data_IF_944352849395
#
_entry.id   IF_944352849395
#
_cell.length_a   1.000
_cell.length_b   1.000
_cell.length_c   1.000
_cell.angle_alpha   90.00
_cell.angle_beta   90.00
_cell.angle_gamma   90.00
#
_symmetry.space_group_name_H-M   'P 1'
#
loop_
_entity.id
_entity.type
_entity.pdbx_description
1 polymer ?
#
# COMPACT_ATOMS: atom_id res chain seq x y z
N UNK A 1 38.34 40.09 -61.95
CA UNK A 1 39.14 38.20 -61.37
C UNK A 1 38.02 38.19 -60.47
N UNK A 2 36.86 37.54 -60.58
CA UNK A 2 35.89 37.70 -59.20
C UNK A 2 35.66 35.86 -58.81
N UNK A 3 36.11 35.77 -57.64
CA UNK A 3 36.06 34.12 -56.90
C UNK A 3 34.49 34.33 -55.98
N UNK A 4 34.01 33.65 -56.50
CA UNK A 4 32.80 33.03 -55.48
C UNK A 4 32.73 31.89 -54.93
N UNK A 5 32.07 32.34 -53.80
CA UNK A 5 32.24 31.40 -52.57
C UNK A 5 30.99 30.18 -52.72
N UNK A 6 30.78 29.20 -53.01
CA UNK A 6 29.99 27.97 -53.19
C UNK A 6 30.76 27.11 -52.06
N UNK A 7 30.36 27.20 -50.50
CA UNK A 7 30.87 25.48 -49.92
C UNK A 7 30.14 26.16 -48.94
N UNK A 8 29.10 26.67 -48.20
CA UNK A 8 29.12 26.97 -46.96
C UNK A 8 26.94 26.60 -46.65
N UNK A 9 26.65 25.79 -48.02
CA UNK A 9 25.29 25.88 -48.11
C UNK A 9 25.27 24.28 -48.06
N UNK A 10 25.82 23.32 -47.79
CA UNK A 10 26.18 21.82 -47.75
C UNK A 10 26.14 20.95 -46.00
N UNK A 11 26.77 21.79 -45.20
CA UNK A 11 27.03 21.40 -43.95
C UNK A 11 25.99 21.54 -43.26
N UNK A 12 24.72 22.37 -42.86
CA UNK A 12 23.80 23.05 -42.53
C UNK A 12 22.94 21.86 -42.67
N UNK A 13 22.43 21.42 -43.60
CA UNK A 13 21.40 20.39 -43.66
C UNK A 13 21.79 19.31 -43.03
N UNK A 14 22.97 18.95 -42.83
CA UNK A 14 22.90 17.42 -42.25
C UNK A 14 22.76 16.93 -40.78
N UNK A 15 23.67 18.32 -40.01
CA UNK A 15 23.06 18.51 -38.78
C UNK A 15 21.45 18.38 -38.64
N UNK A 16 20.73 18.99 -38.84
CA UNK A 16 18.88 18.32 -38.64
C UNK A 16 18.54 17.31 -38.96
N UNK A 17 19.68 16.06 -39.50
CA UNK A 17 18.91 15.13 -39.54
C UNK A 17 19.63 14.41 -38.79
N UNK A 18 20.64 14.49 -38.04
CA UNK A 18 20.86 13.64 -36.81
C UNK A 18 20.04 13.67 -35.17
N UNK A 19 18.94 14.60 -35.35
CA UNK A 19 18.44 15.43 -33.91
C UNK A 19 16.98 14.42 -34.35
N UNK A 20 16.24 14.00 -35.08
CA UNK A 20 15.10 13.46 -35.29
C UNK A 20 15.03 11.90 -35.08
N UNK A 21 16.30 11.11 -34.38
CA UNK A 21 15.60 10.04 -34.27
C UNK A 21 15.83 9.58 -32.81
N UNK A 22 15.29 9.76 -32.15
CA UNK A 22 14.87 10.17 -30.64
C UNK A 22 13.31 10.13 -30.05
N UNK A 23 12.59 10.29 -30.66
CA UNK A 23 11.05 10.07 -30.68
C UNK A 23 10.23 8.94 -31.37
N UNK A 24 10.89 7.62 -31.18
CA UNK A 24 9.84 6.45 -31.09
C UNK A 24 9.12 6.55 -29.29
N UNK A 25 7.94 6.94 -29.95
CA UNK A 25 6.67 6.84 -28.89
C UNK A 25 6.12 5.23 -29.23
N UNK A 26 6.14 4.61 -29.85
CA UNK A 26 5.40 3.91 -30.26
C UNK A 26 5.86 2.33 -29.46
N UNK A 27 7.18 2.25 -29.33
CA UNK A 27 7.59 1.14 -28.41
C UNK A 27 7.31 0.85 -27.13
N UNK A 28 6.71 1.83 -26.40
CA UNK A 28 6.63 1.71 -24.92
C UNK A 28 5.20 1.15 -24.70
N UNK A 29 3.67 1.31 -25.37
CA UNK A 29 2.71 0.78 -25.32
C UNK A 29 2.74 -0.69 -25.47
N UNK A 30 3.31 -1.37 -26.44
CA UNK A 30 4.11 -2.79 -27.09
C UNK A 30 4.48 -3.18 -26.34
N UNK A 31 5.37 -2.99 -25.52
CA UNK A 31 6.17 -2.73 -24.33
C UNK A 31 5.04 -2.93 -23.15
N UNK A 32 4.63 -2.69 -22.86
CA UNK A 32 3.65 -2.59 -21.72
C UNK A 32 2.34 -4.00 -22.38
N UNK A 33 1.96 -3.55 -23.06
CA UNK A 33 1.44 -5.04 -23.48
C UNK A 33 1.89 -6.45 -23.26
N UNK A 34 3.27 -5.89 -23.76
CA UNK A 34 3.89 -8.17 -23.93
C UNK A 34 4.14 -7.74 -22.24
N UNK A 35 4.57 -6.62 -21.69
CA UNK A 35 5.04 -6.95 -20.03
C UNK A 35 3.61 -7.60 -19.29
N UNK A 36 2.31 -6.75 -19.33
CA UNK A 36 1.08 -7.22 -18.85
C UNK A 36 0.40 -8.79 -19.71
N UNK A 37 0.65 -9.42 -20.69
CA UNK A 37 0.63 -9.97 -21.38
C UNK A 37 1.42 -11.89 -20.26
N UNK A 38 2.78 -11.67 -20.58
CA UNK A 38 3.84 -12.14 -19.50
C UNK A 38 3.30 -12.14 -18.59
N UNK A 39 2.71 -11.09 -17.84
CA UNK A 39 2.62 -11.19 -16.17
C UNK A 39 1.48 -11.92 -15.50
N UNK A 40 0.40 -11.69 -16.82
CA UNK A 40 -0.80 -12.52 -16.74
C UNK A 40 -0.99 -14.43 -16.61
N UNK A 41 -0.08 -14.48 -17.84
CA UNK A 41 0.18 -15.81 -17.83
C UNK A 41 1.51 -16.38 -16.92
N UNK A 42 2.06 -16.00 -16.01
CA UNK A 42 2.91 -16.43 -15.49
C UNK A 42 1.96 -16.88 -13.83
N UNK A 43 1.31 -15.78 -13.66
CA UNK A 43 0.44 -16.59 -12.78
C UNK A 43 -0.87 -17.85 -12.77
N UNK A 44 -1.07 -18.58 -12.08
CA UNK A 44 -2.19 -19.96 -12.11
C UNK A 44 -3.08 -19.56 -10.69
N UNK A 45 -4.58 -19.94 -11.18
CA UNK A 45 -5.28 -19.70 -9.97
C UNK A 45 -5.33 -21.15 -8.97
N UNK A 46 -5.13 -20.73 -7.56
CA UNK A 46 -5.04 -22.03 -6.78
C UNK A 46 -6.02 -21.96 -5.67
N UNK A 47 -6.29 -22.97 -5.21
CA UNK A 47 -7.38 -23.58 -4.15
C UNK A 47 -7.97 -22.24 -3.44
N UNK A 48 -8.61 -21.64 -3.36
CA UNK A 48 -9.12 -20.31 -2.75
C UNK A 48 -8.90 -19.34 -3.09
N UNK A 49 -8.23 -18.99 -3.83
CA UNK A 49 -7.42 -17.72 -4.74
C UNK A 49 -7.81 -17.96 -5.86
N UNK A 50 -8.18 -16.79 -6.48
CA UNK A 50 -8.25 -16.71 -8.10
C UNK A 50 -7.13 -15.31 -8.42
N UNK A 51 -6.98 -14.97 -9.41
CA UNK A 51 -6.29 -13.68 -10.20
C UNK A 51 -6.56 -12.27 -9.61
N UNK A 52 -8.01 -12.26 -9.26
CA UNK A 52 -8.13 -10.68 -9.39
C UNK A 52 -7.07 -9.63 -8.19
N UNK A 53 -6.38 -10.40 -7.78
CA UNK A 53 -5.65 -9.60 -7.03
C UNK A 53 -3.94 -9.15 -7.86
N UNK A 54 -4.04 -9.49 -9.55
CA UNK A 54 -2.99 -9.11 -10.13
C UNK A 54 -3.56 -7.56 -10.79
N UNK A 55 -4.92 -7.49 -10.82
CA UNK A 55 -5.90 -6.34 -11.09
C UNK A 55 -5.53 -5.40 -10.02
N UNK A 56 -5.02 -4.02 -10.55
CA UNK A 56 -5.13 -2.86 -9.83
C UNK A 56 -6.43 -2.06 -9.63
N UNK A 57 -6.74 -2.23 -8.38
CA UNK A 57 -8.12 -1.26 -8.43
C UNK A 57 -7.53 0.64 -8.70
N UNK A 58 -8.51 1.39 -8.70
CA UNK A 58 -8.39 2.70 -9.48
C UNK A 58 -7.04 3.70 -8.54
N UNK A 59 -7.33 3.40 -7.31
CA UNK A 59 -6.50 4.04 -5.94
C UNK A 59 -4.88 3.41 -6.40
N UNK A 60 -4.91 1.83 -6.97
CA UNK A 60 -3.31 1.53 -7.15
C UNK A 60 -2.68 1.72 -8.47
N UNK A 61 -3.84 2.17 -9.49
CA UNK A 61 -3.29 2.98 -10.50
C UNK A 61 -2.92 4.28 -10.71
N UNK A 62 -3.42 5.16 -9.84
CA UNK A 62 -3.22 6.26 -9.46
C UNK A 62 -1.84 6.30 -9.10
N UNK A 63 -1.67 5.65 -7.88
CA UNK A 63 -0.49 5.55 -7.31
C UNK A 63 0.62 4.82 -8.23
N UNK A 64 0.60 4.10 -8.73
CA UNK A 64 1.33 4.01 -9.98
C UNK A 64 2.06 4.76 -11.18
N UNK A 65 1.08 5.38 -11.30
CA UNK A 65 0.99 6.28 -12.52
C UNK A 65 1.95 7.74 -11.88
N UNK A 66 1.61 8.22 -11.00
CA UNK A 66 2.39 9.24 -10.21
C UNK A 66 3.53 8.66 -9.27
N UNK A 67 4.02 7.44 -9.40
CA UNK A 67 5.24 6.98 -8.74
C UNK A 67 4.85 7.02 -7.38
N UNK A 68 3.58 6.58 -6.81
CA UNK A 68 3.78 7.45 -5.20
C UNK A 68 3.19 8.39 -5.11
N UNK A 69 3.92 9.71 -5.86
CA UNK A 69 4.08 10.91 -5.65
C UNK A 69 2.65 11.90 -6.38
N UNK A 70 1.39 11.55 -6.00
CA UNK A 70 0.00 12.00 -6.95
C UNK A 70 -0.18 13.83 -6.77
N UNK A 71 -0.43 14.70 -7.17
CA UNK A 71 -0.72 16.03 -7.54
C UNK A 71 -2.13 16.09 -6.04
N UNK A 72 -1.57 16.97 -5.62
CA UNK A 72 -2.72 16.83 -4.45
C UNK A 72 -4.23 17.22 -4.75
N UNK A 73 -4.65 17.24 -5.56
CA UNK A 73 -5.84 17.24 -6.31
C UNK A 73 -6.49 16.10 -6.36
N UNK A 74 -5.36 15.26 -6.67
CA UNK A 74 -5.67 13.40 -7.25
C UNK A 74 -5.64 12.78 -5.81
N UNK A 75 -4.70 13.03 -4.61
CA UNK A 75 -4.36 12.77 -3.34
C UNK A 75 -5.60 12.81 -2.78
N UNK A 76 -6.47 14.06 -3.11
CA UNK A 76 -7.57 14.59 -2.00
C UNK A 76 -8.53 13.65 -2.53
N UNK A 77 -8.97 13.65 -3.61
CA UNK A 77 -9.84 12.34 -4.32
C UNK A 77 -9.50 11.00 -4.02
N UNK A 78 -8.01 10.43 -4.04
CA UNK A 78 -8.10 9.38 -3.16
C UNK A 78 -8.23 9.35 -2.28
N UNK A 79 -8.20 10.28 -1.16
CA UNK A 79 -8.36 10.10 0.44
C UNK A 79 -9.48 9.98 0.64
N UNK A 80 -10.57 10.90 -0.04
CA UNK A 80 -12.46 11.09 -0.12
C UNK A 80 -12.76 9.57 -0.25
N UNK A 81 -12.08 9.16 -1.56
CA UNK A 81 -12.96 7.71 -1.72
C UNK A 81 -12.33 6.51 -0.86
N UNK A 82 -11.14 6.36 -0.50
CA UNK A 82 -10.73 5.44 0.53
C UNK A 82 -11.47 5.51 1.54
N UNK A 83 -11.35 6.73 2.07
CA UNK A 83 -12.00 7.29 3.79
C UNK A 83 -13.66 6.68 3.76
N UNK A 84 -14.44 6.72 2.41
CA UNK A 84 -15.80 6.16 2.58
C UNK A 84 -15.65 4.60 2.96
N UNK A 85 -14.96 3.86 2.43
CA UNK A 85 -14.86 2.39 2.37
C UNK A 85 -14.52 1.97 4.06
N UNK A 86 -14.38 2.92 4.73
CA UNK A 86 -14.11 2.77 6.46
C UNK A 86 -15.47 1.63 7.06
N UNK A 87 -15.45 0.70 7.43
CA UNK A 87 -16.61 -0.22 8.03
C UNK A 87 -16.08 0.09 9.53
N UNK A 88 -17.21 0.38 10.00
CA UNK A 88 -17.00 -0.11 11.92
C UNK A 88 -17.16 -1.24 12.42
N UNK A 89 -17.09 -1.83 13.45
CA UNK A 89 -17.71 -2.70 14.23
C UNK A 89 -19.19 -2.54 14.35
N UNK A 90 -20.02 -3.97 14.43
CA UNK A 90 -21.23 -3.57 14.25
C UNK A 90 -21.86 -2.73 15.93
N UNK A 91 -21.38 -3.37 17.12
CA UNK A 91 -21.64 -2.51 18.09
C UNK A 91 -20.93 -1.17 18.83
N UNK A 92 -19.89 -0.49 17.19
CA UNK A 92 -19.50 0.91 17.90
C UNK A 92 -18.41 1.31 18.31
N UNK A 93 -18.22 0.18 18.77
CA UNK A 93 -16.97 -0.16 19.72
C UNK A 93 -15.43 -0.03 18.65
N UNK A 94 -14.71 1.28 18.69
CA UNK A 94 -13.10 1.07 18.30
C UNK A 94 -12.30 0.35 19.16
N UNK A 95 -12.51 -0.12 20.51
CA UNK A 95 -11.43 -0.47 21.30
C UNK A 95 -12.00 -1.82 21.86
N UNK A 96 -11.43 -2.97 21.16
CA UNK A 96 -11.63 -4.01 21.56
C UNK A 96 -10.96 -4.73 22.55
N UNK A 97 -10.34 -5.84 22.59
CA UNK A 97 -9.37 -6.86 23.22
C UNK A 97 -8.34 -6.93 23.10
N UNK A 98 -7.20 -5.88 23.49
CA UNK A 98 -6.11 -5.79 23.78
C UNK A 98 -4.59 -7.08 23.69
N UNK A 99 -5.48 -8.21 24.19
CA UNK A 99 -4.68 -9.08 24.08
C UNK A 99 -4.60 -10.17 23.23
N UNK A 100 -6.02 -9.85 22.26
CA UNK A 100 -6.36 -10.73 20.90
C UNK A 100 -5.90 -10.11 20.32
N UNK A 101 -5.60 -8.53 20.06
CA UNK A 101 -4.72 -7.54 19.56
C UNK A 101 -3.30 -7.80 19.31
N UNK A 102 -2.92 -7.96 20.35
CA UNK A 102 -0.93 -8.45 20.73
C UNK A 102 -1.26 -10.25 19.43
N UNK A 103 -2.14 -10.61 19.45
CA UNK A 103 -1.90 -11.69 18.64
C UNK A 103 -1.84 -11.65 16.85
N UNK A 104 -3.08 -10.25 16.88
CA UNK A 104 -3.05 -10.02 14.89
C UNK A 104 -2.18 -8.85 14.76
N UNK A 105 -1.40 -8.44 15.86
CA UNK A 105 -0.62 -7.95 15.42
C UNK A 105 0.99 -8.60 15.20
N UNK A 106 1.32 -9.89 15.85
CA UNK A 106 2.40 -10.71 15.62
C UNK A 106 2.12 -11.55 15.11
N UNK A 107 0.91 -11.92 14.20
CA UNK A 107 0.79 -13.42 13.53
C UNK A 107 0.72 -13.05 12.32
N UNK A 108 1.79 -13.72 11.45
CA UNK A 108 2.28 -13.05 10.14
C UNK A 108 0.90 -13.92 9.01
N UNK A 109 -0.13 -15.08 9.45
CA UNK A 109 -0.99 -15.86 8.68
C UNK A 109 -1.78 -14.81 8.44
N UNK A 110 -1.89 -14.43 7.00
CA UNK A 110 -2.62 -13.31 5.91
C UNK A 110 -2.98 -14.23 5.03
N UNK A 111 -3.69 -13.86 4.00
CA UNK A 111 -4.08 -14.42 2.81
C UNK A 111 -3.04 -14.68 1.77
N UNK A 112 -2.35 -15.71 1.84
CA UNK A 112 -0.92 -16.17 0.90
C UNK A 112 -0.98 -15.83 -0.67
N UNK A 113 -0.39 -15.38 -1.41
CA UNK A 113 -0.61 -15.96 -3.08
C UNK A 113 0.99 -16.65 -3.18
N UNK A 114 0.23 -17.97 -4.29
CA UNK A 114 0.77 -18.52 -4.28
C UNK A 114 1.05 -19.66 -3.32
N UNK A 115 0.74 -19.90 -1.88
CA UNK A 115 0.56 -21.11 -1.05
C UNK A 115 -0.55 -22.55 -1.60
N UNK A 116 0.65 -23.26 -1.68
CA UNK A 116 -0.14 -24.48 -2.00
C UNK A 116 -0.96 -25.11 -1.03
N UNK A 117 -1.50 -24.35 -0.03
CA UNK A 117 -1.68 -25.16 1.00
C UNK A 117 -3.12 -24.56 0.70
N UNK A 118 -4.15 -25.12 0.79
CA UNK A 118 -6.15 -24.87 0.76
C UNK A 118 -6.05 -23.36 1.88
N UNK A 119 -6.34 -22.26 1.50
CA UNK A 119 -6.84 -21.62 2.71
C UNK A 119 -8.03 -21.94 3.42
N UNK A 120 -7.72 -22.44 4.75
CA UNK A 120 -8.49 -22.70 5.60
C UNK A 120 -9.30 -21.34 5.79
N UNK A 121 -10.81 -21.35 5.64
CA UNK A 121 -11.64 -19.99 5.32
C UNK A 121 -12.21 -19.17 7.01
N UNK A 122 -11.63 -20.39 8.00
CA UNK A 122 -11.91 -20.09 9.13
C UNK A 122 -10.39 -19.84 10.08
N UNK A 123 -9.48 -20.27 9.53
CA UNK A 123 -8.13 -19.79 9.87
C UNK A 123 -8.02 -18.31 10.39
N UNK A 124 -7.87 -17.70 11.54
CA UNK A 124 -7.79 -16.33 12.41
C UNK A 124 -6.51 -15.69 11.16
N UNK A 125 -6.66 -14.44 10.93
CA UNK A 125 -5.48 -13.84 9.91
C UNK A 125 -5.21 -12.75 11.21
N UNK A 126 -3.83 -12.64 10.57
CA UNK A 126 -3.21 -11.63 11.24
C UNK A 126 -3.04 -10.62 10.55
N UNK A 127 -1.98 -9.27 11.23
CA UNK A 127 -1.75 -8.28 10.64
C UNK A 127 -0.12 -8.13 10.50
N UNK A 128 0.38 -9.21 10.80
CA UNK A 128 1.60 -9.04 10.48
C UNK A 128 3.00 -7.97 10.87
N UNK A 129 2.47 -6.77 11.15
CA UNK A 129 2.18 -5.15 12.01
C UNK A 129 3.57 -5.16 12.22
N UNK A 130 4.05 -6.07 13.18
CA UNK A 130 6.14 -6.18 13.50
C UNK A 130 6.60 -6.30 11.92
N UNK A 131 6.70 -6.46 11.31
CA UNK A 131 7.28 -6.77 9.82
C UNK A 131 7.50 -5.69 9.05
N UNK A 132 6.45 -4.38 9.60
CA UNK A 132 6.98 -2.60 9.22
C UNK A 132 7.04 -2.38 10.83
N UNK A 133 6.65 -2.40 11.90
CA UNK A 133 6.87 -1.34 13.09
C UNK A 133 7.47 -2.29 14.10
N UNK A 134 8.03 -1.65 14.49
CA UNK A 134 8.59 -2.01 16.32
C UNK A 134 7.50 -2.00 16.83
N UNK A 135 7.24 -2.82 17.60
CA UNK A 135 5.93 -2.72 18.97
C UNK A 135 6.72 -2.76 19.90
N UNK A 136 6.61 -3.54 20.56
CA UNK A 136 7.41 -4.19 21.98
C UNK A 136 8.64 -4.23 22.20
N UNK A 137 9.30 -3.11 23.05
CA UNK A 137 10.69 -2.90 23.64
C UNK A 137 11.29 -4.68 23.35
N UNK A 138 10.75 -5.51 23.64
CA UNK A 138 11.77 -6.70 23.97
C UNK A 138 11.63 -7.48 22.67
N UNK A 139 11.31 -6.92 21.64
CA UNK A 139 10.96 -7.74 20.36
C UNK A 139 12.52 -7.76 19.73
N UNK A 140 13.10 -8.97 19.27
CA UNK A 140 14.13 -8.91 19.03
C UNK A 140 14.67 -8.89 17.50
N UNK A 141 13.59 -8.42 16.78
CA UNK A 141 13.49 -8.41 15.23
C UNK A 141 12.30 -7.54 15.04
N UNK A 142 11.63 -6.90 14.14
CA UNK A 142 10.82 -5.73 13.75
C UNK A 142 11.82 -4.96 12.16
N UNK A 143 10.50 -4.58 11.36
CA UNK A 143 10.96 -3.80 10.18
C UNK A 143 10.77 -2.16 10.53
N UNK A 144 11.41 -1.65 9.91
CA UNK A 144 11.71 -0.15 9.84
C UNK A 144 10.65 0.67 8.83
N UNK A 145 9.89 -0.26 7.87
CA UNK A 145 9.12 0.56 6.71
C UNK A 145 8.29 1.63 7.19
N UNK A 146 7.96 0.98 8.49
CA UNK A 146 6.46 2.20 9.45
C UNK A 146 7.38 2.80 10.91
N UNK A 147 6.51 3.94 11.13
CA UNK A 147 7.31 4.47 12.56
C UNK A 147 7.16 3.69 12.98
N UNK A 148 7.98 3.25 14.63
CA UNK A 148 7.66 3.00 15.90
C UNK A 148 6.28 3.02 16.26
N UNK A 149 5.94 1.98 16.98
CA UNK A 149 4.45 2.01 17.38
C UNK A 149 4.96 2.44 19.14
N UNK A 150 6.36 1.69 19.49
CA UNK A 150 6.60 1.53 20.87
C UNK A 150 5.91 2.73 21.62
N UNK A 151 5.54 2.72 23.22
CA UNK A 151 4.71 3.51 23.69
C UNK A 151 3.75 4.82 23.09
N UNK A 152 3.10 3.63 22.32
CA UNK A 152 2.00 4.79 20.80
C UNK A 152 0.54 5.69 21.61
N UNK A 153 0.45 4.52 22.51
CA UNK A 153 -1.17 5.23 23.83
C UNK A 153 -0.64 6.43 24.34
N UNK A 154 0.95 6.22 25.05
CA UNK A 154 1.41 6.63 26.25
C UNK A 154 1.34 7.90 25.22
N UNK A 155 2.46 8.00 23.90
CA UNK A 155 3.04 9.37 23.51
C UNK A 155 1.24 10.05 22.58
N UNK A 156 0.47 9.02 22.49
CA UNK A 156 -0.18 9.97 21.58
C UNK A 156 -1.88 10.12 22.58
N UNK A 157 -1.63 9.46 23.59
CA UNK A 157 -3.22 9.95 24.45
C UNK A 157 -4.34 8.84 24.14
N UNK A 158 -5.26 9.12 24.52
CA UNK A 158 -6.60 8.01 24.43
C UNK A 158 -8.36 8.76 24.06
N UNK A 159 -7.78 10.13 23.82
CA UNK A 159 -9.08 10.60 22.78
C UNK A 159 -9.57 9.72 22.50
N UNK A 160 -10.96 10.26 22.23
CA UNK A 160 -11.92 9.45 21.26
C UNK A 160 -11.28 9.76 19.82
N UNK A 161 -10.97 10.84 19.20
CA UNK A 161 -10.02 11.00 18.25
C UNK A 161 -9.07 10.43 17.70
N UNK A 162 -7.89 10.18 18.80
CA UNK A 162 -7.01 9.19 18.21
C UNK A 162 -7.26 7.94 18.48
N UNK A 163 -8.35 7.21 18.89
CA UNK A 163 -8.88 5.89 19.11
C UNK A 163 -9.52 6.00 17.55
N UNK A 164 -10.29 6.81 17.47
CA UNK A 164 -11.03 7.08 15.77
C UNK A 164 -9.66 7.00 14.44
N UNK A 165 -8.58 7.69 14.80
CA UNK A 165 -7.63 7.86 14.07
C UNK A 165 -6.69 6.23 13.74
N UNK A 166 -6.63 6.01 14.83
CA UNK A 166 -6.09 4.45 14.72
C UNK A 166 -6.97 3.29 14.09
N UNK A 167 -7.78 3.14 14.87
CA UNK A 167 -8.82 2.23 14.07
C UNK A 167 -8.77 3.02 12.32
N UNK A 168 -9.05 3.22 12.03
CA UNK A 168 -9.48 4.16 10.75
C UNK A 168 -7.73 3.73 9.87
N UNK A 169 -7.26 4.34 10.34
CA UNK A 169 -5.37 4.00 9.96
C UNK A 169 -5.39 2.50 9.32
N UNK A 170 -5.25 1.67 10.71
CA UNK A 170 -5.50 0.31 10.50
C UNK A 170 -6.50 -0.08 9.42
N UNK A 171 -7.61 0.17 8.94
CA UNK A 171 -8.33 -0.32 8.24
C UNK A 171 -8.39 -0.04 6.94
N UNK A 172 -7.94 1.31 6.52
CA UNK A 172 -7.89 1.48 5.23
C UNK A 172 -6.43 3.41 5.35
N UNK A 173 -5.18 2.69 5.41
CA UNK A 173 -4.23 4.01 5.83
C UNK A 173 -4.36 4.97 4.20
N UNK A 174 -4.75 4.31 3.42
CA UNK A 174 -5.06 5.44 1.97
C UNK A 174 -5.92 6.99 2.40
N UNK A 175 -6.80 6.26 3.14
CA UNK A 175 -7.56 7.55 3.50
C UNK A 175 -7.06 8.92 3.78
N UNK A 176 -5.82 8.44 4.32
CA UNK A 176 -5.04 9.67 5.12
C UNK A 176 -3.76 9.94 4.64
N UNK A 177 -3.25 9.04 3.96
CA UNK A 177 -2.10 9.09 3.00
C UNK A 177 -2.69 8.29 1.77
N UNK A 178 -2.97 9.23 0.09
CA UNK A 178 -3.16 8.36 -0.92
C UNK A 178 -2.46 7.49 -1.54
N UNK A 179 -1.28 7.14 -1.12
CA UNK A 179 -0.09 6.38 -1.56
C UNK A 179 0.51 5.93 -0.83
N UNK A 180 -0.07 5.70 0.55
CA UNK A 180 0.85 4.87 1.61
C UNK A 180 1.17 3.31 1.34
N UNK A 181 2.61 2.72 1.75
CA UNK A 181 2.85 1.23 1.73
C UNK A 181 2.07 0.76 2.74
N UNK A 182 0.98 1.42 3.63
CA UNK A 182 0.88 0.56 5.03
C UNK A 182 -0.67 -0.31 3.57
N UNK A 183 -0.55 -1.61 4.00
CA UNK A 183 -1.50 -2.71 3.75
C UNK A 183 -3.40 -1.72 3.82
N UNK A 184 -3.72 -1.51 3.24
CA UNK A 184 -5.50 -1.63 3.64
C UNK A 184 -6.05 -2.87 3.92
N UNK A 185 -5.56 -3.07 5.59
CA UNK A 185 -6.19 -4.51 5.75
C UNK A 185 -7.52 -4.71 6.09
N UNK A 186 -8.62 -3.66 6.47
CA UNK A 186 -10.10 -4.26 6.56
C UNK A 186 -10.48 -3.80 4.90
N UNK A 187 -10.19 -2.70 4.13
CA UNK A 187 -10.92 -2.86 3.29
C UNK A 187 -10.50 -3.78 1.93
N UNK A 188 -9.05 -4.46 2.35
CA UNK A 188 -9.07 -5.96 1.23
C UNK A 188 -9.60 -7.28 2.03
N UNK A 189 -10.23 -7.13 3.07
CA UNK A 189 -10.83 -8.27 4.35
C UNK A 189 -9.66 -9.43 4.70
N UNK A 190 -8.81 -8.57 5.09
CA UNK A 190 -7.43 -9.08 5.58
C UNK A 190 -8.08 -8.97 7.16
N UNK A 191 -8.58 -8.20 7.80
CA UNK A 191 -9.06 -8.17 9.34
C UNK A 191 -10.10 -7.94 8.87
N UNK A 192 -10.93 -8.62 9.72
CA UNK A 192 -12.51 -8.22 10.32
C UNK A 192 -12.15 -6.73 11.00
N UNK A 193 -13.75 -5.98 11.09
CA UNK A 193 -13.74 -4.37 12.11
C UNK A 193 -13.45 -5.01 13.37
N UNK A 194 -13.67 -6.09 14.08
CA UNK A 194 -13.18 -6.68 15.45
C UNK A 194 -11.68 -6.46 15.31
N UNK A 195 -11.32 -6.99 14.63
CA UNK A 195 -9.95 -7.88 14.77
C UNK A 195 -9.10 -6.11 14.90
N UNK A 196 -9.81 -5.05 14.34
CA UNK A 196 -9.06 -3.77 13.85
C UNK A 196 -9.47 -3.11 15.36
N UNK A 197 -10.59 -2.97 16.03
CA UNK A 197 -10.57 -2.97 16.95
C UNK A 197 -9.66 -3.27 18.37
N UNK A 198 -9.49 -4.60 18.20
CA UNK A 198 -8.59 -5.65 18.92
C UNK A 198 -7.11 -4.62 19.00
N UNK A 199 -7.01 -4.22 17.65
CA UNK A 199 -5.37 -3.77 17.44
C UNK A 199 -5.41 -2.76 18.03
N UNK A 200 -6.41 -1.81 17.57
CA UNK A 200 -6.76 -0.43 18.26
C UNK A 200 -6.39 -0.63 19.98
N UNK A 201 -7.36 -1.26 20.91
CA UNK A 201 -6.89 -1.59 21.97
C UNK A 201 -5.25 -2.30 21.78
N UNK A 202 -4.71 -2.61 21.35
CA UNK A 202 -3.66 -3.12 21.65
C UNK A 202 -2.71 -1.63 21.61
N UNK A 203 -2.82 -1.13 20.65
CA UNK A 203 -2.18 0.08 20.75
C UNK A 203 -1.79 0.93 21.77
N UNK A 204 -3.53 1.39 21.76
CA UNK A 204 -3.62 2.76 22.84
C UNK A 204 -3.79 2.13 24.53
N UNK A 205 -4.20 0.82 24.84
CA UNK A 205 -4.34 0.73 26.11
C UNK A 205 -3.13 0.45 27.25
N UNK A 206 -3.28 1.22 27.74
CA UNK A 206 -1.86 1.22 29.04
C UNK A 206 -1.69 0.31 29.71
N UNK A 207 -2.59 -0.60 29.69
CA UNK A 207 -2.59 -2.25 29.80
C UNK A 207 -1.41 -3.00 29.42
N UNK A 208 -1.50 -2.19 27.87
CA UNK A 208 -0.88 -3.32 26.55
C UNK A 208 0.64 -3.34 27.12
N UNK A 209 1.42 -4.00 26.63
CA UNK A 209 2.80 -4.48 26.73
C UNK A 209 3.22 -3.39 25.14
N UNK A 210 3.11 -2.81 24.68
CA UNK A 210 3.66 -2.03 23.77
C UNK A 210 3.21 -0.65 24.86
N UNK A 211 2.95 -0.10 25.44
CA UNK A 211 2.73 0.76 26.46
C UNK A 211 3.92 0.59 27.75
N UNK A 212 4.17 -0.07 28.15
CA UNK A 212 4.95 -0.65 29.34
C UNK A 212 6.10 -0.21 29.11
#
# INVERSE_FOLDING_TARGET
>A
MTRTPRALGALTLLAAAALAGCASTDGSTDLQAKADTVFKASFQPGPGQDLSRLEQDDTQKACSQYRANPPEAVAKTIQAREAKNIVYPADGKLMGDWKAGAKVFNDGFAMRIGSFIPSNPNAVRGGNCYACHQGEAKEAAYGNLGPSLLHYGKLRGQSEAIVKYTYEKIYNAKAFNACSNMPRLGHKGVLNPKQIADLTAYLISPESPINR
#
